data_IF_006320045670
#
_entry.id   IF_006320045670
#
_cell.length_a   1.000
_cell.length_b   1.000
_cell.length_c   1.000
_cell.angle_alpha   90.00
_cell.angle_beta   90.00
_cell.angle_gamma   90.00
#
_symmetry.space_group_name_H-M   'P 1'
#
loop_
_entity.id
_entity.type
_entity.pdbx_description
1 polymer ?
#
# COMPACT_ATOMS: atom_id res chain seq x y z
N UNK A 1 -20.13 -2.88 23.65
CA UNK A 1 -18.58 -3.87 24.36
C UNK A 1 -17.79 -3.63 23.22
N UNK A 2 -16.73 -2.30 23.06
CA UNK A 2 -15.60 -2.02 23.58
C UNK A 2 -14.83 -2.40 22.84
N UNK A 3 -14.22 -1.68 21.85
CA UNK A 3 -13.20 -1.79 21.13
C UNK A 3 -12.50 -0.29 20.80
N UNK A 4 -11.57 -0.37 21.82
CA UNK A 4 -9.93 1.05 22.08
C UNK A 4 -10.66 2.03 22.05
N UNK A 5 -10.55 2.94 22.93
CA UNK A 5 -10.22 3.65 23.10
C UNK A 5 -8.48 4.24 23.30
N UNK A 6 -8.42 4.21 22.19
CA UNK A 6 -6.12 5.27 21.95
C UNK A 6 -6.32 5.90 21.60
N UNK A 7 -6.87 7.26 22.00
CA UNK A 7 -6.54 8.86 21.53
C UNK A 7 -4.74 9.32 22.10
N UNK A 8 -4.16 8.75 21.30
CA UNK A 8 -2.77 9.27 20.94
C UNK A 8 -2.10 9.29 19.53
N UNK A 9 -2.41 10.10 18.55
CA UNK A 9 -1.02 9.93 17.13
C UNK A 9 -1.54 9.37 15.82
N UNK A 10 -2.64 10.02 15.26
CA UNK A 10 -2.96 9.45 13.63
C UNK A 10 -1.36 8.46 13.26
N UNK A 11 -0.48 8.92 13.61
CA UNK A 11 0.81 8.15 13.36
C UNK A 11 1.02 6.60 13.45
N UNK A 12 0.22 6.49 14.89
CA UNK A 12 0.48 5.34 15.80
C UNK A 12 -0.66 3.95 14.64
N UNK A 13 -1.90 4.50 14.05
CA UNK A 13 -2.71 3.70 13.44
C UNK A 13 -2.47 3.10 11.60
N UNK A 14 -1.32 4.22 11.18
CA UNK A 14 -0.82 3.51 9.67
C UNK A 14 0.02 2.52 10.13
N UNK A 15 1.16 3.36 11.46
CA UNK A 15 2.21 2.62 11.28
C UNK A 15 2.33 0.92 11.92
N UNK A 16 1.55 0.56 12.59
CA UNK A 16 0.37 -0.54 13.52
C UNK A 16 0.05 -1.22 12.35
N UNK A 17 -1.10 -0.52 11.17
CA UNK A 17 -1.52 -1.74 9.95
C UNK A 17 -0.64 -2.26 9.07
N UNK A 18 1.12 -2.00 8.94
CA UNK A 18 2.16 -2.71 7.80
C UNK A 18 1.96 -4.40 8.33
N UNK A 19 2.28 -4.26 9.43
CA UNK A 19 2.21 -5.97 9.58
C UNK A 19 0.86 -7.00 8.74
N UNK A 20 -0.65 -6.09 9.35
CA UNK A 20 -1.57 -6.98 9.17
C UNK A 20 -1.86 -6.64 7.77
N UNK A 21 -1.69 -5.77 6.66
CA UNK A 21 -1.18 -5.67 5.42
C UNK A 21 -0.14 -6.34 4.61
N UNK A 22 0.55 -6.33 5.07
CA UNK A 22 1.84 -7.23 5.10
C UNK A 22 1.47 -8.74 4.96
N UNK A 23 0.57 -8.98 6.02
CA UNK A 23 0.52 -10.85 6.14
C UNK A 23 -0.57 -11.13 5.32
N UNK A 24 -1.15 -9.98 4.93
CA UNK A 24 -2.80 -10.00 3.88
C UNK A 24 -1.91 -10.63 2.53
N UNK A 25 -1.00 -9.45 2.52
CA UNK A 25 -0.44 -9.88 0.47
C UNK A 25 0.54 -10.80 0.51
N UNK A 26 1.34 -11.30 1.53
CA UNK A 26 1.77 -12.49 1.98
C UNK A 26 1.46 -13.75 1.12
N UNK A 27 -0.65 -13.74 1.82
CA UNK A 27 -1.34 -14.90 1.49
C UNK A 27 -1.84 -14.92 0.22
N UNK A 28 -2.01 -13.97 -0.99
CA UNK A 28 -2.08 -14.06 -2.45
C UNK A 28 -1.63 -14.90 -3.11
N UNK A 29 -1.95 -15.23 -4.21
CA UNK A 29 -1.64 -16.03 -4.83
C UNK A 29 -0.62 -15.17 -5.85
N UNK A 30 0.28 -15.62 -6.52
CA UNK A 30 1.38 -15.52 -7.58
C UNK A 30 0.87 -14.35 -8.57
N UNK A 31 0.06 -14.53 -9.28
CA UNK A 31 -0.40 -13.43 -10.13
C UNK A 31 -0.74 -11.78 -9.80
N UNK A 32 -1.41 -12.13 -8.32
CA UNK A 32 -1.82 -11.06 -7.85
C UNK A 32 -0.90 -10.13 -6.62
N UNK A 33 -0.14 -11.11 -6.33
CA UNK A 33 1.17 -10.64 -6.20
C UNK A 33 1.96 -9.70 -6.63
N UNK A 34 2.29 -10.08 -7.68
CA UNK A 34 2.86 -9.26 -8.63
C UNK A 34 2.30 -8.29 -9.07
N UNK A 35 0.92 -8.07 -9.26
CA UNK A 35 -0.11 -7.03 -9.57
C UNK A 35 0.25 -5.94 -8.41
N UNK A 36 0.37 -6.09 -7.16
CA UNK A 36 0.08 -5.54 -6.44
C UNK A 36 1.66 -5.20 -6.48
N UNK A 37 3.04 -5.64 -6.45
CA UNK A 37 4.28 -5.13 -6.47
C UNK A 37 4.57 -4.42 -7.52
N UNK A 38 4.00 -4.28 -8.61
CA UNK A 38 4.19 -3.32 -9.80
C UNK A 38 3.12 -2.29 -9.44
N UNK A 39 2.44 -1.78 -8.68
CA UNK A 39 1.45 -0.92 -8.17
C UNK A 39 2.50 -0.17 -7.22
N UNK A 40 3.32 -0.62 -6.19
CA UNK A 40 3.67 -0.13 -5.29
C UNK A 40 5.24 0.00 -5.56
N UNK A 41 5.83 -0.56 -7.01
CA UNK A 41 7.14 0.14 -7.36
C UNK A 41 6.76 0.91 -8.13
N UNK A 42 5.57 1.44 -8.82
CA UNK A 42 5.32 2.57 -9.29
C UNK A 42 5.06 3.86 -8.57
N UNK A 43 3.94 3.10 -7.35
CA UNK A 43 4.10 4.57 -6.19
C UNK A 43 5.24 4.97 -5.48
N UNK A 44 6.38 4.36 -5.35
CA UNK A 44 7.68 4.37 -5.38
C UNK A 44 8.23 5.87 -5.70
N UNK A 45 7.86 5.87 -6.95
CA UNK A 45 8.44 6.73 -7.87
C UNK A 45 7.63 8.33 -7.69
N UNK A 46 6.81 7.92 -6.95
CA UNK A 46 5.24 9.19 -6.43
C UNK A 46 5.35 10.06 -4.89
N UNK A 47 6.36 8.70 -3.73
CA UNK A 47 6.95 8.94 -2.98
C UNK A 47 7.74 10.34 -2.82
N UNK A 48 7.80 10.81 -1.60
CA UNK A 48 9.17 11.77 -1.12
C UNK A 48 10.62 10.84 -1.10
N UNK A 49 12.06 11.30 -0.85
CA UNK A 49 12.94 10.50 -1.49
C UNK A 49 12.89 9.97 0.27
N UNK A 50 12.93 10.29 1.49
CA UNK A 50 12.43 9.96 2.87
C UNK A 50 12.30 8.54 2.60
N UNK A 51 10.56 8.52 2.30
CA UNK A 51 9.75 7.16 2.37
C UNK A 51 10.34 6.36 0.86
N UNK A 52 10.56 6.55 0.39
CA UNK A 52 10.83 5.77 -1.09
C UNK A 52 12.19 4.49 -0.55
N UNK A 53 11.21 3.78 -0.63
CA UNK A 53 12.54 2.31 0.02
C UNK A 53 12.55 1.40 -1.90
N UNK A 54 13.66 1.14 -2.15
CA UNK A 54 14.26 1.01 -3.97
C UNK A 54 13.50 -0.42 -3.99
N UNK A 55 13.24 -0.89 -5.23
CA UNK A 55 13.14 -2.69 -5.47
C UNK A 55 13.63 -3.39 -5.28
N UNK A 56 15.44 -3.39 -5.35
CA UNK A 56 16.26 -4.22 -4.56
C UNK A 56 15.95 -4.10 -3.12
N UNK A 57 15.92 -3.26 -2.59
CA UNK A 57 16.01 -3.40 -0.87
C UNK A 57 14.74 -3.74 -0.32
N UNK A 58 13.50 -4.29 -0.97
CA UNK A 58 12.47 -5.03 -0.09
C UNK A 58 12.90 -6.10 0.59
N UNK A 59 13.48 -6.97 0.44
CA UNK A 59 13.70 -8.12 0.84
C UNK A 59 14.71 -7.48 2.32
N UNK A 60 15.74 -7.15 2.11
CA UNK A 60 16.77 -6.55 2.94
C UNK A 60 15.82 -5.07 3.68
N UNK A 61 14.98 -4.61 3.44
CA UNK A 61 14.64 -3.42 4.68
C UNK A 61 13.63 -4.58 5.73
N UNK A 62 12.56 -4.95 5.06
CA UNK A 62 11.69 -5.25 5.82
C UNK A 62 12.88 -6.99 7.07
N UNK A 63 13.84 -7.25 6.36
CA UNK A 63 14.66 -8.70 7.23
C UNK A 63 15.33 -7.77 8.06
N UNK A 64 15.71 -6.28 7.83
CA UNK A 64 16.31 -5.52 8.94
C UNK A 64 15.54 -5.44 10.13
N UNK A 65 14.44 -4.96 9.68
CA UNK A 65 13.39 -4.23 10.81
C UNK A 65 13.41 -5.37 11.88
N UNK A 66 13.28 -6.58 11.06
CA UNK A 66 12.72 -7.89 11.44
C UNK A 66 14.20 -8.37 12.78
N UNK A 67 15.01 -8.36 11.50
CA UNK A 67 16.49 -8.60 13.20
C UNK A 67 17.11 -7.82 14.23
N UNK A 68 16.62 -6.90 13.71
CA UNK A 68 17.02 -5.30 14.81
C UNK A 68 15.67 -5.20 15.59
N UNK A 69 14.76 -5.77 16.15
CA UNK A 69 13.42 -5.48 16.21
C UNK A 69 12.96 -4.36 16.02
N UNK A 70 12.97 -3.46 15.25
CA UNK A 70 12.60 -2.46 14.72
C UNK A 70 10.94 -2.59 14.22
N UNK A 71 10.35 -2.18 15.37
CA UNK A 71 8.62 -2.46 15.35
C UNK A 71 8.16 -0.71 14.80
N UNK A 72 7.21 -1.01 13.59
CA UNK A 72 6.69 0.12 13.20
C UNK A 72 6.01 0.83 13.94
N UNK A 73 5.39 0.51 14.92
CA UNK A 73 4.40 0.34 16.28
C UNK A 73 4.76 1.46 17.08
N UNK A 74 6.55 1.02 17.19
CA UNK A 74 7.36 2.31 17.94
C UNK A 74 7.22 3.84 17.31
N UNK A 75 6.86 3.75 15.76
CA UNK A 75 6.97 5.06 15.48
C UNK A 75 5.75 6.25 15.52
N UNK A 76 5.61 7.48 15.57
CA UNK A 76 4.80 8.32 14.89
C UNK A 76 4.64 8.48 13.34
N UNK A 77 5.49 8.06 13.15
CA UNK A 77 5.39 8.26 11.23
C UNK A 77 5.91 6.99 10.51
N UNK A 78 5.23 6.94 9.56
CA UNK A 78 5.93 5.86 8.64
C UNK A 78 7.21 6.26 8.06
N UNK A 79 7.43 7.28 7.48
CA UNK A 79 8.47 7.72 7.53
C UNK A 79 9.79 8.15 8.53
N UNK A 80 9.49 7.98 9.77
CA UNK A 80 10.22 7.95 10.62
C UNK A 80 10.87 6.95 10.66
N UNK A 81 9.63 5.44 10.47
CA UNK A 81 9.96 3.52 10.72
C UNK A 81 10.91 3.34 9.68
N UNK A 82 10.50 4.30 8.35
CA UNK A 82 11.34 4.30 7.13
C UNK A 82 12.99 4.45 7.96
N UNK A 83 12.86 5.47 8.26
CA UNK A 83 14.10 6.07 8.55
C UNK A 83 15.24 5.50 9.15
N UNK A 84 14.93 5.00 10.26
CA UNK A 84 15.35 4.41 11.27
C UNK A 84 15.92 2.83 10.47
N UNK A 85 14.88 2.16 9.69
CA UNK A 85 15.33 0.73 9.29
C UNK A 85 15.95 0.83 8.19
N UNK A 86 16.34 1.84 7.54
CA UNK A 86 17.39 2.46 6.60
C UNK A 86 18.44 2.81 7.15
N UNK A 87 18.63 2.83 8.33
CA UNK A 87 20.06 4.16 8.89
C UNK A 87 20.73 2.32 9.44
N UNK A 88 19.84 1.61 9.98
CA UNK A 88 20.25 0.22 10.04
C UNK A 88 20.88 -0.99 9.13
N UNK A 89 20.22 -0.68 8.31
CA UNK A 89 20.44 -1.62 6.75
C UNK A 89 21.86 -1.88 6.70
N UNK A 90 22.78 -0.55 7.25
CA UNK A 90 24.06 -0.52 6.90
C UNK A 90 25.01 -1.16 8.29
N UNK A 91 24.42 -1.72 8.93
CA UNK A 91 25.02 -2.23 10.33
C UNK A 91 24.41 -3.97 10.34
N UNK A 92 24.18 -4.60 9.32
CA UNK A 92 23.86 -6.15 9.09
C UNK A 92 25.69 -6.52 9.22
N UNK A 93 25.48 -7.94 9.92
CA UNK A 93 26.45 -8.52 10.35
C UNK A 93 27.20 -9.34 9.15
N UNK A 94 27.99 -9.67 8.56
CA UNK A 94 28.09 -10.72 7.59
C UNK A 94 27.31 -12.20 7.60
N UNK A 95 27.13 -12.70 9.10
CA UNK A 95 26.15 -13.70 9.21
C UNK A 95 24.65 -13.53 8.84
N UNK A 96 24.50 -12.13 9.43
CA UNK A 96 22.86 -11.72 8.71
C UNK A 96 22.55 -11.35 7.23
N UNK A 97 23.74 -11.21 6.76
CA UNK A 97 23.70 -10.61 5.27
C UNK A 97 23.75 -12.26 4.93
N UNK A 98 24.55 -12.98 5.36
CA UNK A 98 24.35 -14.58 4.17
C UNK A 98 22.86 -15.29 4.67
N UNK A 99 22.60 -15.04 6.02
CA UNK A 99 21.12 -15.62 6.04
C UNK A 99 20.15 -14.64 5.03
N UNK A 100 20.10 -13.31 5.12
CA UNK A 100 19.20 -12.70 4.39
C UNK A 100 19.41 -13.28 2.43
N UNK A 101 20.81 -13.35 2.20
CA UNK A 101 20.96 -13.70 0.97
C UNK A 101 20.19 -15.59 0.42
N UNK A 102 20.16 -16.20 1.97
CA UNK A 102 19.92 -17.41 1.50
C UNK A 102 18.41 -17.98 2.27
N UNK A 103 17.26 -16.75 2.50
CA UNK A 103 15.85 -16.81 2.56
C UNK A 103 15.10 -17.68 1.72
N UNK A 104 14.40 -18.80 1.92
CA UNK A 104 13.77 -18.77 1.26
C UNK A 104 12.31 -18.62 0.72
N UNK A 105 11.73 -19.24 -0.43
CA UNK A 105 11.01 -18.44 -1.12
C UNK A 105 9.43 -17.78 -0.42
N UNK A 106 9.20 -18.49 0.53
CA UNK A 106 8.28 -18.45 1.47
C UNK A 106 8.52 -16.92 2.49
N UNK A 107 9.85 -16.99 2.99
CA UNK A 107 10.66 -15.56 3.57
C UNK A 107 10.77 -14.29 3.22
N UNK A 108 11.67 -14.31 1.92
CA UNK A 108 11.09 -13.39 0.57
C UNK A 108 10.06 -12.92 0.14
N UNK A 109 9.21 -13.75 -0.18
CA UNK A 109 7.71 -12.99 -0.27
C UNK A 109 7.12 -12.48 1.02
N UNK A 110 7.33 -12.96 2.45
CA UNK A 110 6.81 -12.34 3.72
C UNK A 110 8.04 -11.02 3.77
N UNK A 111 8.83 -11.23 3.82
CA UNK A 111 9.47 -9.52 3.27
C UNK A 111 9.64 -8.57 2.50
N UNK A 112 9.19 -9.02 1.57
CA UNK A 112 8.67 -8.09 0.24
C UNK A 112 7.17 -7.68 0.87
N UNK A 113 6.35 -8.73 1.22
CA UNK A 113 4.92 -8.25 1.30
C UNK A 113 4.62 -7.06 2.50
N UNK A 114 5.61 -7.21 3.67
CA UNK A 114 5.45 -5.97 4.57
C UNK A 114 6.34 -5.07 3.89
N UNK A 115 7.29 -4.89 2.97
CA UNK A 115 7.90 -3.46 2.81
C UNK A 115 7.45 -2.93 1.45
N UNK A 116 6.36 -3.73 0.73
CA UNK A 116 5.27 -3.45 0.50
C UNK A 116 4.05 -2.79 0.85
N UNK A 117 4.13 -3.15 1.90
CA UNK A 117 2.79 -2.81 2.83
C UNK A 117 3.33 -1.05 3.25
N UNK A 118 4.26 -1.35 3.80
CA UNK A 118 4.77 -0.57 4.47
C UNK A 118 5.14 1.47 3.19
N UNK A 119 5.22 -0.02 1.94
CA UNK A 119 4.91 1.44 0.65
C UNK A 119 3.89 2.18 0.88
N UNK A 120 2.94 1.00 1.00
CA UNK A 120 1.51 1.67 0.79
C UNK A 120 0.67 2.61 1.74
N UNK A 121 1.39 2.04 3.58
CA UNK A 121 1.01 2.86 4.34
C UNK A 121 1.99 4.56 4.23
N UNK A 122 3.11 4.62 3.63
CA UNK A 122 4.09 5.88 3.61
C UNK A 122 3.11 6.63 2.43
N UNK A 123 2.57 6.19 1.54
CA UNK A 123 1.71 6.62 0.34
C UNK A 123 0.38 7.52 0.97
N UNK A 124 0.12 6.40 1.37
CA UNK A 124 -1.32 7.01 2.30
C UNK A 124 -1.36 8.35 3.23
N UNK A 125 -0.30 8.32 3.98
CA UNK A 125 0.56 9.05 5.03
C UNK A 125 1.19 10.21 4.59
N UNK A 126 2.16 10.38 3.27
CA UNK A 126 2.60 11.50 2.11
C UNK A 126 1.52 12.21 1.74
N UNK A 127 0.05 11.76 1.40
CA UNK A 127 -0.92 12.25 0.97
C UNK A 127 -2.10 12.70 2.51
N UNK A 128 -1.96 12.35 3.12
CA UNK A 128 -2.07 13.18 4.31
C UNK A 128 -3.57 12.13 4.95
N UNK A 129 -3.67 11.08 4.46
CA UNK A 129 -4.99 10.06 5.18
C UNK A 129 -4.54 10.02 6.60
N UNK A 130 -5.59 10.14 7.34
CA UNK A 130 -5.63 9.64 8.86
C UNK A 130 -5.74 8.41 8.96
N UNK A 131 -6.20 7.18 7.78
CA UNK A 131 -6.74 5.63 8.15
C UNK A 131 -5.57 4.95 7.42
N UNK A 132 -5.19 3.96 8.17
CA UNK A 132 -4.23 2.61 6.78
C UNK A 132 -5.04 2.70 5.71
N UNK A 133 -4.18 2.55 4.68
CA UNK A 133 -4.83 2.23 3.12
C UNK A 133 -5.04 0.42 3.31
N UNK A 134 -6.33 -0.13 3.30
CA UNK A 134 -6.35 -1.24 3.32
C UNK A 134 -6.09 -2.16 2.50
N UNK A 135 -5.75 -3.46 2.97
CA UNK A 135 -5.65 -4.54 1.70
C UNK A 135 -6.69 -4.81 0.59
N UNK A 136 -7.83 -3.83 1.24
CA UNK A 136 -9.11 -4.27 -0.10
C UNK A 136 -8.99 -3.31 -0.71
N UNK A 137 -8.22 -2.37 -0.75
CA UNK A 137 -7.98 -1.38 -1.82
C UNK A 137 -6.59 -1.20 -2.65
N UNK A 138 -5.71 -2.02 -1.70
CA UNK A 138 -4.53 -2.54 -2.29
C UNK A 138 -4.75 -3.81 -3.67
N UNK A 139 -5.96 -4.99 -2.74
CA UNK A 139 -6.14 -5.94 -3.80
C UNK A 139 -7.02 -5.92 -4.93
N UNK A 140 -7.91 -4.90 -4.80
CA UNK A 140 -9.00 -4.29 -5.63
C UNK A 140 -8.15 -3.17 -7.08
N UNK A 141 -7.49 -2.43 -6.54
CA UNK A 141 -6.77 -2.08 -7.67
C UNK A 141 -5.65 -2.91 -8.28
N UNK A 142 -5.13 -3.95 -7.71
CA UNK A 142 -3.97 -4.37 -8.58
C UNK A 142 -4.95 -5.53 -9.45
N UNK A 143 -6.56 -6.09 -8.90
CA UNK A 143 -6.98 -6.99 -10.01
C UNK A 143 -7.70 -5.93 -11.12
N UNK A 144 -8.47 -5.18 -11.24
CA UNK A 144 -8.25 -4.02 -11.78
C UNK A 144 -7.28 -3.22 -12.59
N UNK A 145 -6.41 -3.67 -12.50
CA UNK A 145 -4.66 -3.18 -13.31
C UNK A 145 -4.53 -1.66 -12.84
N UNK A 146 -5.13 -0.67 -11.85
CA UNK A 146 -4.96 0.36 -11.58
C UNK A 146 -3.51 1.02 -11.56
N UNK A 147 -2.93 2.17 -12.64
CA UNK A 147 -1.73 2.54 -12.54
C UNK A 147 -1.65 3.30 -11.27
N UNK A 148 -0.40 4.15 -11.07
CA UNK A 148 -0.22 5.07 -9.38
C UNK A 148 -0.62 5.71 -9.72
N UNK A 149 -0.62 6.62 -10.69
CA UNK A 149 -1.50 7.86 -10.88
C UNK A 149 -2.66 8.37 -10.42
N UNK A 150 -4.02 6.57 -11.20
CA UNK A 150 -5.39 6.14 -10.58
C UNK A 150 -5.67 6.07 -9.32
N UNK A 151 -4.21 5.40 -8.72
CA UNK A 151 -4.43 4.92 -7.21
C UNK A 151 -4.26 6.18 -6.40
N UNK A 152 -3.03 7.24 -6.60
CA UNK A 152 -3.33 8.25 -6.48
C UNK A 152 -4.46 9.30 -6.15
N UNK A 153 -5.20 9.39 -7.14
CA UNK A 153 -6.62 10.08 -7.76
C UNK A 153 -7.58 9.52 -6.63
N UNK A 154 -7.63 7.98 -6.52
CA UNK A 154 -8.57 7.53 -5.93
C UNK A 154 -8.16 7.51 -4.18
N UNK A 155 -7.16 7.94 -4.09
CA UNK A 155 -6.67 8.01 -2.42
C UNK A 155 -6.71 9.49 -2.34
N UNK A 156 -6.76 10.38 -2.78
CA UNK A 156 -7.31 11.92 -2.96
C UNK A 156 -9.00 12.01 -3.13
N UNK A 157 -9.66 11.45 -3.94
CA UNK A 157 -10.84 11.61 -4.30
C UNK A 157 -11.40 11.09 -2.64
N UNK A 158 -11.06 9.87 -1.93
CA UNK A 158 -11.67 9.35 -0.63
C UNK A 158 -11.32 10.08 0.24
N UNK A 159 -10.16 10.96 0.38
CA UNK A 159 -9.40 11.84 1.54
C UNK A 159 -10.63 12.98 1.82
N UNK A 160 -10.74 13.53 0.18
CA UNK A 160 -11.81 14.63 0.10
C UNK A 160 -13.28 14.09 -0.11
N UNK A 161 -14.09 13.03 0.77
CA UNK A 161 -15.33 12.80 0.52
C UNK A 161 -15.79 12.54 -0.88
N UNK A 162 -14.71 12.66 -1.98
CA UNK A 162 -15.81 12.23 -3.09
C UNK A 162 -16.07 10.84 -3.43
N UNK A 163 -15.69 9.95 -2.46
CA UNK A 163 -16.03 8.45 -2.68
C UNK A 163 -16.42 8.06 -1.24
N UNK A 164 -17.03 7.27 -1.12
CA UNK A 164 -17.36 6.78 0.40
C UNK A 164 -16.29 5.73 0.58
N UNK A 165 -15.46 5.01 -0.04
CA UNK A 165 -14.52 4.34 0.62
C UNK A 165 -13.49 3.58 -0.98
N UNK A 166 -12.42 3.23 0.27
CA UNK A 166 -11.37 2.68 -1.06
C UNK A 166 -11.35 1.54 -1.87
N UNK A 167 -12.48 0.68 -0.64
CA UNK A 167 -12.74 -1.00 -0.33
C UNK A 167 -13.01 -1.41 -2.19
N UNK A 168 -12.08 -1.44 -3.03
CA UNK A 168 -12.62 -1.45 -4.60
C UNK A 168 -12.90 -3.20 -4.43
N UNK A 169 -12.56 -4.28 -3.57
CA UNK A 169 -12.26 -5.46 -3.33
C UNK A 169 -13.82 -5.70 -2.78
N UNK A 170 -14.45 -5.52 -1.63
CA UNK A 170 -15.87 -4.89 -1.13
C UNK A 170 -16.33 -5.05 -2.54
N UNK A 171 -16.59 -3.84 -3.34
CA UNK A 171 -17.20 -3.44 -4.14
C UNK A 171 -17.57 -4.67 -5.56
N UNK A 172 -16.57 -5.48 -5.59
CA UNK A 172 -16.14 -6.42 -6.95
C UNK A 172 -17.18 -7.83 -6.10
N UNK A 173 -17.02 -7.90 -5.11
CA UNK A 173 -17.69 -9.06 -4.08
C UNK A 173 -18.85 -8.76 -3.64
N UNK A 174 -19.49 -7.45 -4.33
CA UNK A 174 -20.71 -6.96 -3.79
C UNK A 174 -21.08 -7.03 -1.99
N UNK A 175 -20.36 -6.90 -1.32
CA UNK A 175 -19.83 -6.38 -0.46
C UNK A 175 -20.05 -5.47 0.63
N UNK A 176 -20.25 -4.45 0.40
CA UNK A 176 -20.36 -3.04 0.45
C UNK A 176 -21.68 -2.89 0.90
N UNK A 177 -22.19 -2.02 1.33
CA UNK A 177 -23.39 -1.85 1.95
C UNK A 177 -23.88 -0.92 0.83
N UNK A 178 -25.62 -0.68 0.35
CA UNK A 178 -26.09 -0.43 -0.56
C UNK A 178 -26.07 1.18 -1.08
N UNK A 179 -25.86 1.85 -0.16
CA UNK A 179 -25.68 3.16 -0.36
C UNK A 179 -23.52 3.31 -0.82
N UNK A 180 -23.04 2.38 -0.13
CA UNK A 180 -21.58 3.11 -0.81
C UNK A 180 -21.56 1.84 -1.82
N UNK A 181 -22.24 1.13 -2.42
CA UNK A 181 -22.03 0.01 -3.19
C UNK A 181 -22.78 1.17 -4.69
N UNK A 182 -23.74 2.26 -4.81
CA UNK A 182 -24.42 3.29 -5.71
C UNK A 182 -23.33 3.84 -5.44
N UNK A 183 -22.84 4.59 -5.20
CA UNK A 183 -21.81 6.04 -5.09
C UNK A 183 -20.54 5.56 -5.72
N UNK A 184 -19.98 4.29 -4.94
CA UNK A 184 -18.94 3.49 -5.98
C UNK A 184 -18.91 3.11 -7.54
N UNK A 185 -20.53 2.30 -7.69
CA UNK A 185 -21.06 2.15 -9.20
C UNK A 185 -20.88 3.56 -9.92
N UNK A 186 -21.54 4.64 -9.23
CA UNK A 186 -21.87 6.37 -10.12
C UNK A 186 -20.24 6.57 -10.72
N UNK A 187 -18.95 6.93 -9.26
CA UNK A 187 -17.79 6.87 -9.69
C UNK A 187 -17.01 6.45 -10.76
N UNK A 188 -17.24 4.69 -10.68
CA UNK A 188 -16.28 3.85 -11.32
C UNK A 188 -16.91 4.39 -13.07
N UNK A 189 -18.09 4.56 -13.19
CA UNK A 189 -18.83 4.49 -14.09
C UNK A 189 -18.63 6.44 -15.31
N UNK A 190 -18.69 7.10 -13.90
CA UNK A 190 -18.15 8.51 -14.47
C UNK A 190 -16.67 8.49 -14.88
N UNK A 191 -15.76 7.66 -14.70
CA UNK A 191 -14.38 7.36 -15.02
C UNK A 191 -14.51 6.71 -16.70
N UNK A 192 -15.16 5.73 -16.27
CA UNK A 192 -15.32 5.00 -17.90
C UNK A 192 -15.78 5.98 -18.75
N UNK A 193 -16.77 6.27 -18.50
CA UNK A 193 -17.36 7.72 -19.85
C UNK A 193 -16.34 8.56 -19.67
N UNK A 194 -16.00 8.91 -18.73
CA UNK A 194 -14.81 9.85 -18.97
C UNK A 194 -13.41 9.53 -20.17
N UNK A 195 -13.15 8.28 -19.86
CA UNK A 195 -12.28 8.06 -20.77
C UNK A 195 -12.57 7.31 -22.10
N UNK A 196 -13.76 7.03 -22.43
CA UNK A 196 -14.57 6.93 -23.76
C UNK A 196 -14.50 7.60 -24.49
N UNK A 197 -15.36 9.12 -23.79
CA UNK A 197 -15.24 9.95 -24.50
C UNK A 197 -13.79 10.99 -25.03
N UNK A 198 -12.88 10.92 -24.19
CA UNK A 198 -11.20 10.77 -24.35
C UNK A 198 -10.60 10.27 -26.05
N UNK A 199 -11.27 8.97 -25.62
CA UNK A 199 -10.87 8.21 -26.34
C UNK A 199 -11.34 8.51 -28.23
N UNK A 200 -12.72 8.63 -27.79
CA UNK A 200 -13.53 9.15 -29.28
C UNK A 200 -12.58 10.47 -29.82
N UNK A 201 -12.20 11.43 -28.97
CA UNK A 201 -11.64 12.75 -29.47
C UNK A 201 -10.53 12.73 -29.97
N UNK A 202 -10.00 11.58 -29.85
CA UNK A 202 -8.71 10.97 -30.19
C UNK A 202 -8.85 10.34 -31.83
N UNK A 203 -9.65 9.84 -31.73
CA UNK A 203 -9.84 8.77 -33.37
C UNK A 203 -10.06 9.79 -34.17
N UNK A 204 -11.30 10.95 -33.86
CA UNK A 204 -11.48 12.01 -34.23
C UNK A 204 -10.52 12.99 -34.81
N UNK A 205 -9.18 12.59 -34.57
CA UNK A 205 -8.10 13.87 -34.93
C UNK A 205 -7.26 12.94 -35.81
N UNK A 206 -7.37 11.37 -36.27
CA UNK A 206 -6.57 10.95 -37.07
C UNK A 206 -6.60 10.80 -38.72
#
# INVERSE_FOLDING_TARGET
>A
MGFWSFLSGVGHAITGAIRAVGTAIAGVGRALFSGIANLAEGIVKLLSPKSQIEPRDYERFSYTAEVRDIKPENYESVASYINAVKGSMKELTPEEEHKLENLNETEKKKHKSNTISTIFQAFGEDLGLEEPISFGAIKGAAEIKMNPTEFKKMVEDYKNSKIPTMDIDAYLDNKLDADDDVAMYDYLKEKLDKMDEELEKLNEKI
#
